data_IF_157514506300
#
_entry.id   IF_157514506300
#
_cell.length_a   1.000
_cell.length_b   1.000
_cell.length_c   1.000
_cell.angle_alpha   90.00
_cell.angle_beta   90.00
_cell.angle_gamma   90.00
#
_symmetry.space_group_name_H-M   'P 1'
#
loop_
_entity.id
_entity.type
_entity.pdbx_description
1 polymer ?
#
# COMPACT_ATOMS: atom_id res chain seq x y z
N UNK A 1 13.25 -4.05 7.57
CA UNK A 1 12.50 -5.60 7.91
C UNK A 1 11.02 -4.86 8.69
N UNK A 2 9.92 -5.36 8.54
CA UNK A 2 8.42 -5.37 9.15
C UNK A 2 8.72 -5.55 10.50
N UNK A 3 7.88 -4.36 11.49
CA UNK A 3 7.86 -5.25 12.95
C UNK A 3 6.65 -4.78 13.39
N UNK A 4 5.89 -5.56 13.85
CA UNK A 4 3.97 -5.64 13.93
C UNK A 4 3.50 -4.76 14.42
N UNK A 5 4.78 -3.86 15.45
CA UNK A 5 3.82 -2.46 15.61
C UNK A 5 3.73 -1.66 14.72
N UNK A 6 4.35 -2.14 13.51
CA UNK A 6 3.76 -1.05 11.99
C UNK A 6 2.42 -1.31 11.33
N UNK A 7 1.43 -2.27 11.80
CA UNK A 7 0.74 -2.81 11.09
C UNK A 7 -0.42 -1.77 11.38
N UNK A 8 -0.52 -1.12 11.82
CA UNK A 8 -2.22 0.05 12.24
C UNK A 8 -1.62 1.02 10.89
N UNK A 9 0.02 1.25 10.84
CA UNK A 9 0.56 2.72 9.48
C UNK A 9 0.75 2.13 8.33
N UNK A 10 0.76 0.86 8.21
CA UNK A 10 0.46 0.45 6.88
C UNK A 10 -1.24 0.58 6.37
N UNK A 11 -2.07 -0.49 7.12
CA UNK A 11 -3.23 -0.32 7.13
C UNK A 11 -3.99 1.00 6.57
N UNK A 12 -3.45 1.94 7.30
CA UNK A 12 -3.74 3.44 7.31
C UNK A 12 -3.38 3.99 5.58
N UNK A 13 -2.01 3.54 5.58
CA UNK A 13 -1.11 4.15 4.15
C UNK A 13 -2.15 3.40 3.23
N UNK A 14 -2.65 2.29 3.02
CA UNK A 14 -3.18 1.86 1.63
C UNK A 14 -4.83 2.37 1.72
N UNK A 15 -4.99 2.08 2.71
CA UNK A 15 -6.74 2.65 2.58
C UNK A 15 -6.68 4.30 2.17
N UNK A 16 -5.64 5.25 2.63
CA UNK A 16 -5.59 6.28 2.37
C UNK A 16 -5.05 6.59 0.93
N UNK A 17 -4.21 5.65 0.42
CA UNK A 17 -3.59 5.70 -0.91
C UNK A 17 -4.81 5.37 -1.97
N UNK A 18 -5.74 4.50 -1.58
CA UNK A 18 -6.21 3.84 -2.58
C UNK A 18 -7.34 4.72 -2.51
N UNK A 19 -7.88 5.55 -1.21
CA UNK A 19 -8.91 6.28 -1.13
C UNK A 19 -8.91 7.65 -2.18
N UNK A 20 -7.91 7.43 -2.36
CA UNK A 20 -7.80 9.19 -2.74
C UNK A 20 -7.67 9.28 -4.41
N UNK A 21 -6.98 7.64 -4.99
CA UNK A 21 -6.72 7.31 -5.80
C UNK A 21 -7.97 6.68 -6.76
N UNK A 22 -9.17 5.85 -5.87
CA UNK A 22 -10.08 5.27 -6.36
C UNK A 22 -11.42 5.35 -5.81
N UNK A 23 -11.52 6.18 -4.80
CA UNK A 23 -12.18 6.53 -3.99
C UNK A 23 -12.33 5.59 -2.40
N UNK A 24 -13.34 6.07 -1.51
CA UNK A 24 -13.00 5.50 -0.21
C UNK A 24 -13.45 4.00 -0.08
N UNK A 25 -14.60 3.55 -0.87
CA UNK A 25 -14.87 2.20 -0.86
C UNK A 25 -13.90 1.47 -1.52
N UNK A 26 -12.92 1.91 -2.30
CA UNK A 26 -11.81 1.17 -2.72
C UNK A 26 -10.62 0.93 -1.38
N UNK A 27 -10.67 2.10 -1.11
CA UNK A 27 -9.38 1.96 -0.16
C UNK A 27 -9.85 1.22 1.39
N UNK A 28 -11.04 1.20 1.87
CA UNK A 28 -11.53 0.08 2.47
C UNK A 28 -11.45 -1.12 2.39
N UNK A 29 -11.58 -1.41 0.69
CA UNK A 29 -11.56 -2.94 0.56
C UNK A 29 -10.10 -3.70 0.58
N UNK A 30 -9.05 -2.37 0.11
CA UNK A 30 -7.48 -2.51 0.12
C UNK A 30 -7.11 -2.95 1.52
N UNK A 31 -7.71 -1.79 2.20
CA UNK A 31 -7.32 -1.62 3.82
C UNK A 31 -7.57 -3.07 4.48
N UNK A 32 -8.36 -3.62 4.09
CA UNK A 32 -8.89 -4.63 4.94
C UNK A 32 -8.01 -5.82 4.05
N UNK A 33 -8.10 -5.96 2.73
CA UNK A 33 -7.39 -7.31 2.20
C UNK A 33 -5.75 -7.16 2.86
N UNK A 34 -5.24 -5.78 3.01
CA UNK A 34 -3.74 -5.61 4.01
C UNK A 34 -3.65 -6.06 4.98
N UNK A 35 -4.77 -5.77 6.33
CA UNK A 35 -5.35 -6.41 7.47
C UNK A 35 -5.44 -8.12 7.28
N UNK A 36 -6.34 -8.72 6.54
CA UNK A 36 -5.78 -9.85 6.17
C UNK A 36 -5.03 -11.15 6.14
N UNK A 37 -3.90 -9.90 5.00
CA UNK A 37 -2.66 -11.05 4.93
C UNK A 37 -1.69 -10.59 6.11
N UNK A 38 -1.58 -9.41 6.74
CA UNK A 38 -1.09 -9.12 8.18
C UNK A 38 -1.62 -9.94 9.40
N UNK A 39 -2.75 -10.90 9.18
CA UNK A 39 -3.44 -11.33 10.23
C UNK A 39 -3.65 -12.79 10.01
N UNK A 40 -3.94 -13.43 8.53
CA UNK A 40 -4.00 -14.69 8.63
C UNK A 40 -2.86 -15.15 8.75
N UNK A 41 -2.11 -16.12 9.17
CA UNK A 41 -1.08 -16.68 9.24
C UNK A 41 -0.26 -17.12 7.66
N UNK A 42 0.13 -16.79 7.13
CA UNK A 42 1.26 -17.19 5.75
C UNK A 42 2.00 -18.38 6.28
N UNK A 43 2.30 -19.25 6.05
CA UNK A 43 3.36 -20.24 6.32
C UNK A 43 4.44 -19.28 6.18
N UNK A 44 5.64 -19.49 7.05
CA UNK A 44 6.77 -18.59 7.62
C UNK A 44 7.71 -18.43 6.29
N UNK A 45 7.40 -18.68 4.99
CA UNK A 45 8.44 -18.71 3.91
C UNK A 45 7.19 -17.94 2.79
N UNK A 46 6.23 -17.88 3.35
CA UNK A 46 4.92 -18.10 1.75
C UNK A 46 5.02 -16.34 2.17
N UNK A 47 5.24 -15.33 2.71
CA UNK A 47 5.28 -13.97 2.91
C UNK A 47 6.01 -13.03 3.16
N UNK A 48 6.64 -12.40 2.35
CA UNK A 48 8.12 -11.36 3.02
C UNK A 48 7.68 -10.16 3.24
N UNK A 49 7.42 -9.34 3.93
CA UNK A 49 7.31 -7.91 4.11
C UNK A 49 8.59 -6.81 4.39
N UNK A 50 8.65 -5.87 2.88
CA UNK A 50 9.94 -4.84 3.20
C UNK A 50 9.18 -3.57 3.07
N UNK A 51 9.32 -2.56 4.10
CA UNK A 51 9.22 -1.53 4.11
C UNK A 51 10.33 -0.46 3.54
N UNK A 52 10.09 0.86 2.51
CA UNK A 52 11.11 1.63 2.22
C UNK A 52 10.85 3.40 3.10
N UNK A 53 11.64 2.75 4.92
CA UNK A 53 11.70 3.73 5.37
C UNK A 53 12.49 5.13 5.12
N UNK A 54 12.23 6.82 5.33
CA UNK A 54 13.05 7.46 5.21
C UNK A 54 14.77 6.96 5.27
N UNK A 55 15.54 7.32 4.16
CA UNK A 55 17.36 7.29 4.67
C UNK A 55 17.87 8.25 5.38
N UNK A 56 16.87 9.49 6.02
CA UNK A 56 17.48 11.01 6.76
C UNK A 56 16.36 10.59 7.72
N UNK A 57 15.08 9.43 7.66
CA UNK A 57 14.77 9.92 9.52
C UNK A 57 13.83 10.87 9.07
N UNK A 58 13.49 12.00 7.93
CA UNK A 58 12.48 13.00 7.64
C UNK A 58 11.10 11.99 7.19
N UNK A 59 10.13 12.87 7.57
CA UNK A 59 8.49 12.50 6.56
C UNK A 59 9.01 11.67 5.21
N UNK A 60 8.36 11.10 4.83
CA UNK A 60 8.41 10.99 3.27
C UNK A 60 6.94 11.91 2.92
N UNK A 61 7.41 13.18 2.38
CA UNK A 61 5.82 13.77 2.28
C UNK A 61 5.08 13.17 0.82
N UNK A 62 3.60 13.26 1.37
CA UNK A 62 3.15 12.84 0.29
C UNK A 62 3.47 13.28 -1.54
N UNK A 63 3.29 12.43 -2.20
CA UNK A 63 3.46 13.74 -3.57
C UNK A 63 2.16 14.17 -3.71
N UNK A 64 2.59 15.24 -4.27
CA UNK A 64 1.03 16.42 -4.57
C UNK A 64 0.85 16.28 -6.11
N UNK A 65 -0.58 16.11 -6.16
CA UNK A 65 -1.10 16.21 -7.17
C UNK A 65 -1.94 15.07 -7.44
N UNK A 66 -3.44 14.93 -8.51
CA UNK A 66 -3.98 14.21 -8.75
C UNK A 66 -3.01 12.65 -8.97
N UNK A 67 -3.04 11.78 -9.27
CA UNK A 67 -2.61 10.48 -9.65
C UNK A 67 -3.60 10.15 -10.86
N UNK A 68 -3.15 10.00 -12.00
CA UNK A 68 -3.21 9.76 -13.47
C UNK A 68 -2.90 8.82 -14.16
N UNK A 69 -3.58 8.06 -14.72
CA UNK A 69 -2.83 6.58 -15.56
C UNK A 69 -2.36 7.32 -16.93
N UNK A 70 -1.29 6.87 -16.98
CA UNK A 70 -0.10 7.29 -17.94
C UNK A 70 -0.50 6.44 -19.44
N UNK A 71 -1.39 7.00 -20.33
CA UNK A 71 -2.18 6.43 -21.10
C UNK A 71 -0.82 5.46 -22.17
N UNK A 72 0.40 5.69 -22.10
CA UNK A 72 1.85 4.68 -22.74
C UNK A 72 1.63 3.56 -21.77
N UNK A 73 0.89 3.49 -20.61
CA UNK A 73 1.46 2.14 -19.72
C UNK A 73 -0.13 1.57 -19.99
N UNK A 74 -0.76 2.14 -20.09
CA UNK A 74 -2.28 1.62 -20.32
C UNK A 74 -2.81 1.15 -21.67
N UNK A 75 -1.70 -0.55 -21.98
CA UNK A 75 -1.95 -1.17 -22.58
C UNK A 75 -2.42 -2.36 -22.63
N UNK A 76 -3.18 -3.05 -22.86
CA UNK A 76 -3.54 -4.49 -22.53
C UNK A 76 -2.56 -5.73 -23.26
N UNK A 77 -2.14 -5.21 -24.27
CA UNK A 77 -0.92 -5.55 -25.00
C UNK A 77 0.03 -6.16 -24.39
N UNK A 78 0.45 -5.90 -23.09
CA UNK A 78 2.06 -5.76 -22.31
C UNK A 78 1.57 -6.69 -21.30
N UNK A 79 -0.27 -6.77 -20.65
CA UNK A 79 -0.36 -7.30 -19.41
C UNK A 79 -1.23 -8.18 -19.57
#
# INVERSE_FOLDING_TARGET
MYKQEQTQEIIVLFNDTFSDSEGKEEGAVIAKLVEDFLTFPPKDEDFYMFIAPSLVGEVIPHVAGKPICLPAIDNPYYW
#
